data_IF_187782266799
#
_entry.id   IF_187782266799
#
_cell.length_a   1.000
_cell.length_b   1.000
_cell.length_c   1.000
_cell.angle_alpha   90.00
_cell.angle_beta   90.00
_cell.angle_gamma   90.00
#
_symmetry.space_group_name_H-M   'P 1'
#
loop_
_entity.id
_entity.type
_entity.pdbx_description
1 polymer ?
#
# COMPACT_ATOMS: atom_id res chain seq x y z
N UNK A 1 -9.89 -2.65 8.66
CA UNK A 1 -8.95 -1.87 8.36
C UNK A 1 -9.43 -0.80 6.89
N UNK A 2 -10.12 -1.74 5.98
CA UNK A 2 -10.78 -0.86 5.14
C UNK A 2 -12.17 0.04 5.44
N UNK A 3 -12.56 -0.24 6.50
CA UNK A 3 -13.82 0.58 7.11
C UNK A 3 -12.98 2.09 7.21
N UNK A 4 -11.97 1.65 8.02
CA UNK A 4 -11.16 2.87 8.95
C UNK A 4 -10.75 4.17 7.30
N UNK A 5 -10.01 3.24 6.45
CA UNK A 5 -9.60 4.18 5.72
C UNK A 5 -11.27 5.10 5.01
N UNK A 6 -12.25 4.71 4.43
CA UNK A 6 -13.58 4.97 3.86
C UNK A 6 -13.84 5.65 5.19
N UNK A 7 -13.79 6.21 6.16
CA UNK A 7 -13.78 7.25 7.56
C UNK A 7 -13.65 7.97 7.81
N UNK A 8 -12.02 7.76 7.41
CA UNK A 8 -11.16 8.50 6.91
C UNK A 8 -10.97 9.43 5.99
N UNK A 9 -11.54 9.35 4.68
CA UNK A 9 -11.83 9.62 3.39
C UNK A 9 -13.06 10.63 3.60
N UNK A 10 -14.41 10.00 4.39
CA UNK A 10 -15.73 10.80 4.33
C UNK A 10 -15.33 12.15 5.30
N UNK A 11 -14.29 11.94 5.96
CA UNK A 11 -13.95 13.15 6.90
C UNK A 11 -13.05 14.11 6.06
N UNK A 12 -12.14 13.57 5.32
CA UNK A 12 -11.42 14.58 4.42
C UNK A 12 -12.28 15.38 3.57
N UNK A 13 -13.04 14.43 2.92
CA UNK A 13 -14.03 15.23 1.92
C UNK A 13 -14.68 16.30 2.82
N UNK A 14 -15.35 16.20 3.65
CA UNK A 14 -16.57 16.95 4.70
C UNK A 14 -15.68 17.85 4.80
N UNK A 15 -14.68 18.32 5.62
CA UNK A 15 -13.68 19.04 5.38
C UNK A 15 -12.76 19.91 4.23
N UNK A 16 -13.16 19.50 3.09
CA UNK A 16 -12.79 20.39 2.03
C UNK A 16 -11.35 19.49 1.55
N UNK A 17 -10.94 18.53 1.87
CA UNK A 17 -9.96 18.15 1.73
C UNK A 17 -9.64 17.54 0.58
N UNK A 18 -8.70 16.79 -0.03
CA UNK A 18 -8.65 15.98 -1.17
C UNK A 18 -7.88 14.87 -0.92
N UNK A 19 -8.44 13.41 -0.63
CA UNK A 19 -7.76 12.62 0.37
C UNK A 19 -7.20 11.65 -1.51
N UNK A 20 -5.68 11.19 -0.86
CA UNK A 20 -5.17 10.50 -1.86
C UNK A 20 -5.05 9.06 -1.01
N UNK A 21 -5.14 7.72 -2.06
CA UNK A 21 -5.30 6.22 -0.70
C UNK A 21 -3.65 5.57 -1.27
N UNK A 22 -3.23 5.17 -0.92
CA UNK A 22 -2.23 4.47 -1.24
C UNK A 22 -1.86 2.80 -1.16
N UNK A 23 -1.87 2.30 -1.73
CA UNK A 23 -1.96 0.88 -1.49
C UNK A 23 -0.72 0.58 -0.78
N UNK A 24 -1.38 -0.72 -0.08
CA UNK A 24 -0.31 -1.57 1.26
C UNK A 24 0.82 -1.59 0.70
N UNK A 25 2.03 -1.47 1.27
CA UNK A 25 3.53 -2.35 0.30
C UNK A 25 3.21 -3.64 0.45
N UNK A 26 3.78 -4.35 -0.52
CA UNK A 26 4.49 -5.66 -0.20
C UNK A 26 4.65 -6.60 1.13
N UNK A 27 4.08 -7.46 1.60
CA UNK A 27 5.21 -7.99 2.29
C UNK A 27 4.52 -9.76 2.39
N UNK A 28 5.14 -10.42 2.38
CA UNK A 28 4.76 -12.36 1.80
C UNK A 28 5.48 -12.79 3.59
N UNK A 29 6.71 -12.49 4.21
CA UNK A 29 6.68 -13.13 5.44
C UNK A 29 7.15 -11.74 5.95
N UNK A 30 6.95 -12.48 6.99
CA UNK A 30 7.78 -11.57 8.75
C UNK A 30 8.94 -12.11 9.29
N UNK A 31 10.19 -11.56 9.32
CA UNK A 31 11.36 -12.06 9.75
C UNK A 31 11.08 -12.63 11.28
N UNK A 32 10.33 -12.01 12.25
CA UNK A 32 10.52 -12.10 13.65
C UNK A 32 9.34 -12.74 13.84
N UNK A 33 8.43 -13.60 13.16
CA UNK A 33 7.49 -14.33 13.02
C UNK A 33 7.30 -15.10 11.39
N UNK A 34 7.71 -15.89 11.15
CA UNK A 34 8.40 -16.92 10.05
C UNK A 34 6.86 -17.82 10.00
N UNK A 35 6.17 -17.76 10.91
CA UNK A 35 4.79 -19.05 11.31
C UNK A 35 3.60 -18.30 10.84
N UNK A 36 3.76 -16.79 10.49
CA UNK A 36 2.60 -15.68 10.04
C UNK A 36 2.73 -16.28 8.75
N UNK A 37 1.31 -16.57 8.01
CA UNK A 37 1.37 -16.94 6.82
C UNK A 37 -0.02 -16.53 5.87
N UNK A 38 0.12 -15.87 4.69
CA UNK A 38 -0.90 -15.45 3.99
C UNK A 38 -1.08 -14.05 3.82
N UNK A 39 0.15 -13.16 4.51
CA UNK A 39 0.44 -11.91 4.90
C UNK A 39 0.03 -11.20 3.52
N UNK A 40 0.61 -12.09 2.47
CA UNK A 40 0.79 -11.48 1.08
C UNK A 40 -0.70 -11.82 0.11
N UNK A 41 -1.52 -12.61 0.61
CA UNK A 41 -2.78 -12.39 -0.43
C UNK A 41 -3.63 -11.57 0.41
N UNK A 42 -4.11 -11.12 1.89
CA UNK A 42 -4.34 -10.43 2.49
C UNK A 42 -4.50 -8.70 2.21
N UNK A 43 -2.94 -8.69 2.06
CA UNK A 43 -2.96 -7.23 1.33
C UNK A 43 -3.02 -7.70 -0.10
N UNK A 44 -2.54 -8.08 -0.82
CA UNK A 44 -3.51 -7.98 -2.65
C UNK A 44 -5.19 -8.00 -1.86
N UNK A 45 -5.99 -8.54 -1.54
CA UNK A 45 -6.85 -8.26 -1.31
C UNK A 45 -7.90 -7.06 -0.77
N UNK A 46 -6.97 -6.70 0.06
CA UNK A 46 -6.90 -5.03 0.80
C UNK A 46 -6.60 -4.06 -0.53
N UNK A 47 -5.98 -4.08 -1.48
CA UNK A 47 -5.22 -3.07 -2.00
C UNK A 47 -6.02 -3.09 -3.05
N UNK A 48 -7.08 -4.38 -3.66
CA UNK A 48 -8.35 -4.76 -4.65
C UNK A 48 -9.18 -3.69 -4.36
N UNK A 49 -9.76 -3.48 -2.74
CA UNK A 49 -10.62 -3.13 -2.39
C UNK A 49 -10.55 -1.36 -2.61
N UNK A 50 -9.29 -1.15 -1.91
CA UNK A 50 -9.08 0.25 -2.03
C UNK A 50 -8.68 1.00 -3.11
N UNK A 51 -8.08 0.15 -4.02
CA UNK A 51 -8.41 0.60 -5.76
C UNK A 51 -9.70 0.70 -6.04
N UNK A 52 -10.67 0.01 -5.72
CA UNK A 52 -11.91 -0.21 -6.14
C UNK A 52 -12.52 0.77 -5.77
N UNK A 53 -12.40 1.28 -4.42
CA UNK A 53 -13.21 1.76 -3.93
C UNK A 53 -12.49 3.70 -4.07
N UNK A 54 -11.88 4.09 -4.55
CA UNK A 54 -10.96 4.76 -4.85
C UNK A 54 -11.33 5.47 -6.22
N UNK A 55 -11.24 4.59 -6.95
CA UNK A 55 -11.84 5.04 -8.40
C UNK A 55 -13.56 5.07 -8.63
N UNK A 56 -14.36 4.09 -7.70
CA UNK A 56 -15.50 4.42 -7.23
C UNK A 56 -15.93 6.20 -6.87
N UNK A 57 -14.86 6.58 -6.29
CA UNK A 57 -15.16 7.95 -5.30
C UNK A 57 -14.14 8.65 -5.88
N UNK A 58 -13.44 8.90 -7.18
CA UNK A 58 -12.85 9.60 -7.39
C UNK A 58 -11.87 9.88 -6.84
N UNK A 59 -11.12 9.08 -5.86
CA UNK A 59 -9.72 9.77 -5.21
C UNK A 59 -8.97 8.92 -6.07
N UNK A 60 -7.79 9.80 -6.06
CA UNK A 60 -5.95 9.30 -6.27
C UNK A 60 -6.10 8.37 -5.63
N UNK A 61 -5.09 7.44 -6.71
CA UNK A 61 -4.77 5.82 -6.05
C UNK A 61 -3.44 5.80 -6.47
N UNK A 62 -2.12 5.75 -5.31
CA UNK A 62 -0.80 5.34 -5.78
C UNK A 62 -0.21 4.01 -5.57
N UNK A 63 -0.04 2.83 -6.70
CA UNK A 63 0.04 1.92 -6.37
C UNK A 63 1.61 1.42 -6.17
N UNK A 64 1.76 1.84 -5.11
CA UNK A 64 3.17 1.43 -4.63
C UNK A 64 3.44 -0.22 -4.50
N UNK A 65 2.50 -1.15 -4.33
CA UNK A 65 2.61 -2.55 -4.15
C UNK A 65 2.92 -2.92 -5.59
N UNK A 66 2.00 -2.99 -6.60
CA UNK A 66 2.75 -3.64 -8.20
C UNK A 66 4.07 -3.16 -8.48
N UNK A 67 4.79 -1.97 -8.03
CA UNK A 67 6.14 -0.99 -8.43
C UNK A 67 6.92 -2.06 -7.68
N UNK A 68 6.56 -2.52 -6.36
CA UNK A 68 7.65 -2.90 -5.09
C UNK A 68 7.62 -4.55 -5.01
N UNK A 69 6.31 -5.10 -5.34
CA UNK A 69 6.34 -6.50 -5.20
C UNK A 69 7.29 -7.34 -5.81
N UNK A 70 8.25 -8.53 -5.26
CA UNK A 70 8.43 -9.55 -5.86
C UNK A 70 7.98 -10.74 -6.41
N UNK A 71 8.56 -11.45 -7.02
CA UNK A 71 7.37 -12.35 -7.81
C UNK A 71 6.56 -13.35 -5.95
N UNK A 72 6.93 -13.34 -5.14
CA UNK A 72 6.28 -13.87 -3.88
C UNK A 72 5.26 -13.18 -3.43
N UNK A 73 5.42 -12.00 -4.48
CA UNK A 73 4.19 -10.63 -3.44
C UNK A 73 4.49 -10.16 -2.48
N UNK A 74 5.94 -9.92 -1.98
CA UNK A 74 6.35 -9.85 -1.07
C UNK A 74 7.88 -8.46 -1.49
N UNK A 75 8.33 -7.81 -0.37
CA UNK A 75 9.34 -7.04 -0.71
C UNK A 75 10.57 -7.24 -0.70
N UNK A 76 11.32 -7.64 -2.25
CA UNK A 76 12.45 -8.07 -2.14
C UNK A 76 13.75 -7.51 -1.23
N UNK A 77 14.22 -8.17 -0.95
CA UNK A 77 15.79 -8.04 -0.06
C UNK A 77 16.26 -6.58 -0.04
N UNK A 78 16.63 -6.28 -1.41
CA UNK A 78 17.05 -4.65 -1.67
C UNK A 78 16.20 -3.44 -1.60
N UNK A 79 15.02 -3.79 -1.47
CA UNK A 79 13.91 -2.28 -0.63
C UNK A 79 13.18 -2.87 0.55
N UNK A 80 13.75 -3.96 1.21
CA UNK A 80 13.54 -4.24 2.69
C UNK A 80 14.20 -4.90 3.23
N UNK A 81 15.01 -5.26 3.67
CA UNK A 81 15.77 -6.20 4.90
C UNK A 81 15.33 -7.07 5.82
N UNK A 82 14.17 -6.38 6.46
CA UNK A 82 13.19 -7.32 7.19
C UNK A 82 11.94 -7.94 6.31
N UNK A 83 11.82 -7.67 5.33
CA UNK A 83 10.81 -8.24 4.40
C UNK A 83 9.49 -7.11 4.44
N UNK A 84 9.64 -5.97 5.44
CA UNK A 84 8.07 -5.32 6.12
C UNK A 84 8.48 -3.78 5.86
N UNK A 85 9.99 -3.28 6.30
CA UNK A 85 10.48 -1.65 6.24
C UNK A 85 11.13 -1.37 4.78
N UNK A 86 10.58 -0.60 4.30
CA UNK A 86 11.24 -0.23 2.87
C UNK A 86 12.91 0.35 3.53
N UNK A 87 13.82 0.25 2.75
CA UNK A 87 15.00 0.38 2.49
C UNK A 87 14.86 1.94 1.94
N UNK A 88 16.23 2.73 1.94
CA UNK A 88 16.38 4.30 1.27
C UNK A 88 15.68 3.90 -0.22
N UNK A 89 16.11 2.90 -0.63
CA UNK A 89 15.92 2.14 -2.53
C UNK A 89 14.30 2.28 -2.27
N UNK A 90 13.53 1.43 -1.28
CA UNK A 90 12.30 1.65 -1.29
C UNK A 90 11.44 3.00 -1.63
N UNK A 91 11.71 3.59 -0.76
CA UNK A 91 11.25 4.67 -0.19
C UNK A 91 11.81 5.72 -1.17
N UNK A 92 12.77 5.87 -2.25
CA UNK A 92 12.81 6.47 -3.26
C UNK A 92 11.71 6.20 -4.09
N UNK A 93 11.33 5.23 -4.71
CA UNK A 93 10.24 4.32 -5.08
C UNK A 93 9.00 5.07 -5.07
N UNK A 94 8.36 5.00 -4.11
CA UNK A 94 7.18 5.46 -3.18
C UNK A 94 6.97 7.25 -3.60
N UNK A 95 8.45 7.87 -3.00
CA UNK A 95 8.58 9.12 -3.28
C UNK A 95 8.04 9.78 -5.15
N UNK A 96 8.80 8.57 -5.75
CA UNK A 96 8.46 9.26 -6.96
C UNK A 96 7.00 8.78 -7.76
N UNK A 97 6.45 7.73 -6.44
CA UNK A 97 5.33 7.24 -7.35
C UNK A 97 4.10 8.45 -6.90
N UNK A 98 4.42 8.96 -5.71
CA UNK A 98 3.74 10.01 -4.98
C UNK A 98 3.91 11.45 -5.68
N UNK A 99 5.14 11.90 -6.24
CA UNK A 99 4.94 13.06 -6.77
C UNK A 99 4.13 13.29 -8.08
N UNK A 100 4.45 11.86 -8.96
CA UNK A 100 3.36 11.93 -10.00
C UNK A 100 2.05 11.57 -9.78
N UNK A 101 1.34 11.59 -8.81
CA UNK A 101 -0.21 11.40 -8.42
C UNK A 101 -0.46 12.73 -7.91
N UNK A 102 0.41 13.89 -7.63
CA UNK A 102 0.50 14.71 -6.85
C UNK A 102 0.57 16.07 -7.97
#
# INVERSE_FOLDING_TARGET
>A
TFGNIVSMCDLAKANGIKPIICSVIPAASFYWHPHVTGAAEKIAQLNAMLEAYAKANRIKYVDYHSAMKDERGGLPESLAKDGVHPTREGYDIMKSLLLKAL
#
